data_IF_878783596664
#
_entry.id   IF_878783596664
#
_cell.length_a   1.000
_cell.length_b   1.000
_cell.length_c   1.000
_cell.angle_alpha   90.00
_cell.angle_beta   90.00
_cell.angle_gamma   90.00
#
_symmetry.space_group_name_H-M   'P 1'
#
loop_
_entity.id
_entity.type
_entity.pdbx_description
1 polymer ?
#
# COMPACT_ATOMS: atom_id res chain seq x y z
N UNK A 1 -9.36 7.53 7.50
CA UNK A 1 -7.65 7.48 7.84
C UNK A 1 -6.98 8.79 7.86
N UNK A 2 -6.30 9.09 9.04
CA UNK A 2 -5.42 10.57 9.06
C UNK A 2 -4.62 10.42 8.72
N UNK A 3 -3.95 11.35 8.12
CA UNK A 3 -2.77 11.59 7.26
C UNK A 3 -1.37 10.92 7.82
N UNK A 4 -1.61 11.57 9.43
CA UNK A 4 -0.77 10.91 10.16
C UNK A 4 -0.46 9.49 10.44
N UNK A 5 -1.44 8.87 10.16
CA UNK A 5 -1.55 7.10 9.82
C UNK A 5 -1.31 6.31 8.81
N UNK A 6 -1.51 7.07 7.53
CA UNK A 6 -1.34 7.27 6.45
C UNK A 6 0.59 6.81 6.30
N UNK A 7 0.73 7.85 6.73
CA UNK A 7 2.34 8.08 5.79
C UNK A 7 3.46 6.67 6.84
N UNK A 8 2.86 6.41 7.96
CA UNK A 8 4.23 5.42 8.13
C UNK A 8 3.36 3.89 7.86
N UNK A 9 2.37 3.45 7.25
CA UNK A 9 1.80 2.83 6.80
C UNK A 9 2.76 2.40 5.02
N UNK A 10 2.81 3.86 4.71
CA UNK A 10 3.56 3.71 3.52
C UNK A 10 5.09 3.41 3.28
N UNK A 11 5.32 4.33 4.53
CA UNK A 11 6.79 3.60 4.43
C UNK A 11 7.06 2.20 4.67
N UNK A 12 6.13 1.55 5.66
CA UNK A 12 6.10 -0.19 5.60
C UNK A 12 6.11 -0.77 4.58
N UNK A 13 4.80 -0.41 4.13
CA UNK A 13 4.66 -0.93 3.00
C UNK A 13 6.00 -0.97 1.54
N UNK A 14 6.61 0.60 1.62
CA UNK A 14 7.49 0.60 0.63
C UNK A 14 8.57 -0.12 0.83
N UNK A 15 9.35 -0.37 2.64
CA UNK A 15 10.38 -0.70 3.07
C UNK A 15 10.24 -2.29 2.55
N UNK A 16 9.02 -2.92 2.94
CA UNK A 16 8.27 -4.53 2.31
C UNK A 16 9.25 -5.04 1.12
N UNK A 17 8.50 -3.55 -0.04
CA UNK A 17 8.31 -3.75 -1.12
C UNK A 17 9.99 -3.66 -1.48
N UNK A 18 10.85 -3.17 -1.45
CA UNK A 18 12.27 -2.47 -1.40
C UNK A 18 12.73 -4.18 -1.18
N UNK A 19 12.51 -4.64 -0.36
CA UNK A 19 13.15 -5.78 0.57
C UNK A 19 12.66 -7.42 -0.17
N UNK A 20 11.82 -7.12 -0.86
CA UNK A 20 11.24 -8.46 -1.73
C UNK A 20 11.91 -7.92 -2.97
N UNK A 21 12.01 -7.19 -3.61
CA UNK A 21 13.12 -6.86 -4.66
C UNK A 21 14.12 -7.24 -4.48
N UNK A 22 15.08 -7.03 -3.33
CA UNK A 22 16.25 -7.43 -3.18
C UNK A 22 16.41 -8.77 -2.77
N UNK A 23 15.75 -9.45 -2.30
CA UNK A 23 16.00 -11.02 -2.11
C UNK A 23 15.33 -11.51 -3.20
N UNK A 24 15.41 -10.88 -4.41
CA UNK A 24 14.92 -11.43 -5.81
C UNK A 24 13.67 -12.35 -5.80
N UNK A 25 12.87 -12.58 -4.34
CA UNK A 25 11.62 -13.38 -4.57
C UNK A 25 10.47 -12.44 -5.69
N UNK A 26 10.60 -11.34 -6.18
CA UNK A 26 9.71 -10.33 -6.61
C UNK A 26 10.91 -9.64 -7.72
N UNK A 27 10.59 -10.14 -9.55
CA UNK A 27 11.03 -9.34 -10.50
C UNK A 27 11.14 -7.93 -9.94
N UNK A 28 11.96 -7.34 -10.59
CA UNK A 28 11.89 -5.25 -10.41
C UNK A 28 10.79 -5.16 -11.19
N UNK A 29 10.53 -6.11 -12.45
CA UNK A 29 9.68 -5.29 -13.50
C UNK A 29 8.45 -5.66 -12.95
N UNK A 30 7.86 -6.34 -12.13
CA UNK A 30 7.17 -6.15 -11.62
C UNK A 30 6.30 -5.63 -10.12
N UNK A 31 7.23 -5.49 -9.41
CA UNK A 31 7.13 -4.45 -8.77
C UNK A 31 7.05 -3.09 -9.48
N UNK A 32 7.20 -2.69 -10.56
CA UNK A 32 7.43 -1.08 -11.14
C UNK A 32 5.48 -1.45 -11.57
N UNK A 33 5.79 -2.51 -12.48
CA UNK A 33 4.12 -2.55 -12.54
C UNK A 33 2.87 -2.51 -11.47
N UNK A 34 3.03 -3.31 -10.55
CA UNK A 34 2.12 -3.06 -9.20
C UNK A 34 2.43 -1.77 -9.08
N UNK A 35 3.39 -0.88 -8.77
CA UNK A 35 3.63 -0.25 -8.11
C UNK A 35 3.07 1.38 -9.20
N UNK A 36 2.99 1.11 -10.55
CA UNK A 36 2.24 2.26 -11.41
C UNK A 36 0.63 1.79 -11.35
N UNK A 37 0.30 0.50 -11.07
CA UNK A 37 -1.40 0.21 -11.08
C UNK A 37 -1.50 0.96 -9.54
N UNK A 38 -0.78 0.67 -9.06
CA UNK A 38 -0.96 1.88 -7.74
C UNK A 38 -1.30 2.69 -7.30
N UNK A 39 -0.46 3.67 -8.40
CA UNK A 39 -0.55 4.61 -8.54
C UNK A 39 -1.76 5.65 -9.37
N UNK A 40 -1.76 4.70 -10.49
CA UNK A 40 -2.66 5.15 -11.67
C UNK A 40 -4.30 4.44 -10.53
N UNK A 41 -4.40 3.56 -9.76
CA UNK A 41 -5.67 3.34 -8.65
C UNK A 41 -5.83 4.52 -7.41
N UNK A 42 -5.07 5.18 -7.02
CA UNK A 42 -4.91 6.57 -5.92
C UNK A 42 -6.36 7.48 -7.00
N UNK A 43 -5.62 7.77 -8.57
CA UNK A 43 -6.18 8.32 -8.96
C UNK A 43 -7.77 8.67 -9.79
N UNK A 44 -8.18 7.18 -9.28
CA UNK A 44 -9.48 6.79 -9.30
C UNK A 44 -10.47 6.78 -8.18
N UNK A 45 -11.71 6.99 -7.95
CA UNK A 45 -12.68 6.89 -7.05
C UNK A 45 -12.25 5.07 -6.05
N UNK A 46 -11.52 4.25 -7.10
CA UNK A 46 -11.56 2.99 -5.88
C UNK A 46 -10.56 3.39 -4.50
N UNK A 47 -9.99 4.44 -4.60
CA UNK A 47 -9.09 4.73 -3.58
C UNK A 47 -10.02 4.93 -2.05
N UNK A 48 -11.21 5.48 -2.23
CA UNK A 48 -12.49 5.69 -0.88
C UNK A 48 -12.49 3.80 -0.83
N UNK A 49 -12.65 2.70 -1.66
CA UNK A 49 -13.14 1.71 -1.20
C UNK A 49 -11.59 0.98 -0.51
N UNK A 50 -10.56 1.39 -0.61
CA UNK A 50 -9.07 0.94 -0.49
C UNK A 50 -9.69 1.28 1.10
N UNK A 51 -9.16 2.52 1.18
CA UNK A 51 -9.69 3.70 2.50
C UNK A 51 -10.89 3.28 3.32
N UNK A 52 -11.84 2.96 2.95
CA UNK A 52 -12.72 2.28 4.07
C UNK A 52 -12.50 1.34 4.11
N UNK A 53 -12.04 0.04 3.45
CA UNK A 53 -11.46 -1.32 3.51
C UNK A 53 -10.45 -1.25 4.89
N UNK A 54 -9.47 -0.59 4.61
CA UNK A 54 -8.19 -0.16 5.72
C UNK A 54 -8.47 0.12 6.92
N UNK A 55 -9.40 1.47 6.83
CA UNK A 55 -9.83 1.75 8.75
C UNK A 55 -10.80 0.76 9.14
N UNK A 56 -11.57 -0.10 8.50
CA UNK A 56 -11.86 -1.51 8.59
C UNK A 56 -11.27 -2.38 9.14
N UNK A 57 -10.12 -2.58 8.66
CA UNK A 57 -9.40 -3.85 8.87
C UNK A 57 -8.55 -3.20 10.52
N UNK A 58 -8.46 -1.74 10.31
CA UNK A 58 -7.89 -0.68 11.43
C UNK A 58 -8.21 -1.03 12.42
N UNK A 59 -9.34 -1.07 12.63
CA UNK A 59 -10.54 -0.52 13.62
C UNK A 59 -10.85 -2.37 14.86
N UNK A 60 -10.49 -3.40 13.74
CA UNK A 60 -10.27 -4.64 14.30
C UNK A 60 -9.34 -5.46 14.78
N UNK A 61 -7.89 -4.05 15.18
CA UNK A 61 -7.05 -4.19 15.46
C UNK A 61 -7.28 -3.27 16.89
N UNK A 62 -7.45 -2.16 16.66
CA UNK A 62 -7.41 -1.43 17.51
C UNK A 62 -9.24 -0.93 18.23
N UNK A 63 -8.86 -1.47 19.81
CA UNK A 63 -10.14 -1.95 20.72
C UNK A 63 -10.43 -0.69 20.88
#
# INVERSE_FOLDING_TARGET
MSEAAALPLVVVFGIITVLFVRSREVPSWIAVLIFLFGFYVSQTPAVFMISETVNWVISRFTF
#
